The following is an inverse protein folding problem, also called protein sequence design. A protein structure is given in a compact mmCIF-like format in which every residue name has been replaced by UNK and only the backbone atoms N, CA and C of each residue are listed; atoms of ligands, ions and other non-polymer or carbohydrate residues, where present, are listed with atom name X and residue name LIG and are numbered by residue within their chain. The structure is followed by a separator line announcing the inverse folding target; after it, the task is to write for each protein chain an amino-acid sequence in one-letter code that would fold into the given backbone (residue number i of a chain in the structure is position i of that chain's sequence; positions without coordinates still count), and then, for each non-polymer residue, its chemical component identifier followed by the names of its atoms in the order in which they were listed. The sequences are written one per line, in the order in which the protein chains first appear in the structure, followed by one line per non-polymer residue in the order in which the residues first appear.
data_IF_305853555111
#
_entry.id   IF_305853555111
#
_cell.length_a   1.000
_cell.length_b   1.000
_cell.length_c   1.000
_cell.angle_alpha   90.00
_cell.angle_beta   90.00
_cell.angle_gamma   90.00
#
_symmetry.space_group_name_H-M   'P 1'
#
loop_
_entity.id
_entity.type
_entity.pdbx_description
1 polymer ?
#
# COMPACT_ATOMS: atom_id res chain seq x y z
N UNK A 1 63.23 -26.39 17.14
CA UNK A 1 62.78 -25.25 15.97
C UNK A 1 62.30 -25.53 14.69
N UNK A 2 61.02 -25.44 14.75
CA UNK A 2 60.06 -24.22 15.57
C UNK A 2 58.54 -24.86 15.08
N UNK A 3 57.55 -24.58 15.54
CA UNK A 3 56.37 -24.49 15.17
C UNK A 3 55.18 -23.56 15.33
N UNK A 4 55.37 -22.48 14.42
CA UNK A 4 54.61 -21.31 14.81
C UNK A 4 53.56 -20.92 15.51
N UNK A 5 53.69 -19.77 16.47
CA UNK A 5 52.73 -19.35 17.28
C UNK A 5 51.20 -18.74 16.58
N UNK A 6 50.37 -19.22 17.73
CA UNK A 6 49.02 -19.32 17.00
C UNK A 6 48.70 -18.22 18.16
N UNK A 7 47.32 -17.23 17.45
CA UNK A 7 46.89 -15.97 18.26
C UNK A 7 47.29 -14.56 18.64
N UNK A 8 46.62 -13.61 18.45
CA UNK A 8 45.45 -13.09 18.94
C UNK A 8 44.20 -12.90 18.74
N UNK A 9 43.44 -13.06 19.47
CA UNK A 9 41.93 -12.48 18.42
C UNK A 9 42.20 -11.07 18.63
N UNK A 10 41.61 -10.27 17.51
CA UNK A 10 41.09 -8.71 17.31
C UNK A 10 39.55 -8.68 16.46
N UNK A 11 38.71 -8.90 17.19
CA UNK A 11 37.83 -8.52 16.51
C UNK A 11 37.23 -7.34 15.68
N UNK A 12 36.83 -7.13 14.64
CA UNK A 12 35.62 -5.90 14.46
C UNK A 12 34.22 -6.39 13.92
N UNK A 13 33.45 -6.60 15.10
CA UNK A 13 32.14 -6.23 14.87
C UNK A 13 31.65 -6.03 13.81
N UNK A 14 30.69 -6.80 12.96
CA UNK A 14 30.07 -6.28 11.83
C UNK A 14 29.65 -5.04 12.45
N UNK A 15 29.40 -3.96 12.03
CA UNK A 15 28.37 -2.81 12.07
C UNK A 15 26.93 -2.83 11.44
N UNK A 16 26.27 -3.48 12.61
CA UNK A 16 24.94 -4.20 12.28
C UNK A 16 24.41 -2.70 11.21
N UNK A 17 23.41 -3.16 10.23
CA UNK A 17 22.91 -1.72 9.63
C UNK A 17 22.42 -1.06 10.71
N UNK A 18 22.14 0.26 11.02
CA UNK A 18 20.82 0.75 12.07
C UNK A 18 19.63 0.05 11.04
N UNK A 19 18.74 -0.19 11.43
CA UNK A 19 17.23 -0.60 11.52
C UNK A 19 16.60 0.23 11.03
N UNK A 20 16.47 0.98 9.96
CA UNK A 20 16.02 2.59 9.55
C UNK A 20 14.06 2.36 11.08
N UNK A 21 14.84 3.74 11.09
CA UNK A 21 13.05 3.91 11.90
C UNK A 21 11.86 4.22 11.05
N UNK A 22 11.41 3.09 11.72
CA UNK A 22 10.02 2.72 10.97
C UNK A 22 9.06 3.51 11.24
N UNK A 23 8.22 4.28 10.08
CA UNK A 23 7.22 5.38 10.41
C UNK A 23 6.53 5.25 11.42
N UNK A 24 5.98 5.36 12.30
CA UNK A 24 5.19 5.67 13.47
C UNK A 24 4.13 6.28 12.93
N UNK A 25 2.75 5.50 12.33
CA UNK A 25 1.84 6.56 12.20
C UNK A 25 1.20 6.65 13.45
N UNK A 26 1.14 7.89 13.60
CA UNK A 26 0.46 8.25 15.15
C UNK A 26 -1.15 8.19 15.45
N UNK A 27 -1.44 8.47 14.15
CA UNK A 27 -3.34 8.19 14.15
C UNK A 27 -3.91 7.36 12.89
N UNK A 28 -4.44 6.69 13.05
CA UNK A 28 -5.35 5.75 12.12
C UNK A 28 -6.41 6.45 11.71
N UNK A 29 -6.40 8.31 11.51
CA UNK A 29 -7.53 8.74 11.43
C UNK A 29 -7.32 8.92 9.43
N UNK A 30 -8.32 8.54 8.61
CA UNK A 30 -8.33 8.79 7.53
C UNK A 30 -7.89 10.13 6.77
N UNK A 31 -6.89 10.75 6.21
CA UNK A 31 -6.59 12.29 5.68
C UNK A 31 -7.71 11.78 4.17
N UNK A 32 -8.36 12.75 4.15
CA UNK A 32 -9.41 12.82 2.90
C UNK A 32 -8.66 13.86 2.12
N UNK A 33 -7.38 14.58 2.35
CA UNK A 33 -6.96 15.95 1.39
C UNK A 33 -5.71 15.17 0.27
N UNK A 34 -4.78 14.09 0.90
CA UNK A 34 -3.99 13.45 -0.04
C UNK A 34 -4.43 12.90 -0.95
N UNK A 35 -5.27 12.85 -2.33
CA UNK A 35 -5.86 12.60 -3.64
C UNK A 35 -5.19 12.86 -4.76
N UNK A 36 -5.74 11.99 -6.08
CA UNK A 36 -5.32 12.38 -7.14
C UNK A 36 -7.28 11.99 -7.59
N UNK A 37 -7.45 12.89 -8.90
CA UNK A 37 -8.51 12.71 -9.80
C UNK A 37 -8.27 12.28 -10.94
N UNK A 38 -8.54 11.25 -11.25
CA UNK A 38 -8.39 10.33 -12.32
C UNK A 38 -9.51 9.63 -13.14
N UNK A 39 -9.24 9.76 -14.62
CA UNK A 39 -10.18 9.23 -15.71
C UNK A 39 -9.65 7.97 -16.60
N UNK A 40 -10.20 6.90 -16.25
CA UNK A 40 -9.72 5.07 -17.09
C UNK A 40 -11.17 5.34 -18.15
N UNK A 41 -10.27 4.92 -19.15
CA UNK A 41 -11.78 4.31 -20.49
C UNK A 41 -11.69 3.01 -19.95
N UNK A 42 -12.93 2.16 -19.62
CA UNK A 42 -13.50 1.26 -19.87
C UNK A 42 -14.46 0.43 -21.12
N UNK A 43 -13.78 0.00 -21.97
CA UNK A 43 -14.42 -0.26 -23.01
C UNK A 43 -14.75 1.14 -24.14
N UNK A 44 -14.60 1.94 -24.06
CA UNK A 44 -14.77 3.23 -24.47
C UNK A 44 -15.79 4.19 -23.57
N UNK A 45 -15.77 3.56 -22.51
CA UNK A 45 -16.62 4.64 -21.43
C UNK A 45 -16.24 5.19 -20.48
N UNK A 46 -15.77 6.52 -20.21
CA UNK A 46 -14.53 7.00 -19.47
C UNK A 46 -15.56 6.92 -17.62
N UNK A 47 -14.58 6.28 -16.80
CA UNK A 47 -14.81 5.83 -15.59
C UNK A 47 -14.03 6.98 -14.62
N UNK A 48 -14.68 8.12 -14.22
CA UNK A 48 -14.05 9.10 -13.20
C UNK A 48 -14.03 8.44 -11.59
N UNK A 49 -12.85 8.54 -10.93
CA UNK A 49 -12.51 7.85 -10.06
C UNK A 49 -11.45 9.13 -8.91
N UNK A 50 -12.07 9.19 -7.80
CA UNK A 50 -10.96 9.70 -6.57
C UNK A 50 -9.60 8.67 -6.28
N UNK A 51 -8.58 8.87 -6.17
CA UNK A 51 -7.69 7.84 -5.98
C UNK A 51 -7.19 8.30 -4.36
N UNK A 52 -6.77 7.60 -3.17
CA UNK A 52 -6.08 7.81 -2.37
C UNK A 52 -5.18 6.55 -2.21
N UNK A 53 -3.56 6.88 -1.88
CA UNK A 53 -2.37 5.49 -2.20
C UNK A 53 -1.99 5.35 -1.41
N UNK A 54 -1.08 4.06 -1.03
CA UNK A 54 -0.39 3.92 0.03
C UNK A 54 -0.96 4.41 1.34
N UNK A 55 -1.91 4.16 1.66
CA UNK A 55 -2.52 4.35 3.17
C UNK A 55 -1.72 3.54 3.95
N UNK A 56 -1.14 3.82 5.22
CA UNK A 56 -0.62 2.62 6.29
C UNK A 56 -2.00 2.57 7.41
N UNK A 57 -2.36 1.21 6.82
CA UNK A 57 -3.34 0.56 7.89
C UNK A 57 -2.93 0.08 9.25
N UNK A 58 -2.35 0.20 9.23
CA UNK A 58 -1.28 -0.25 10.82
C UNK A 58 -0.98 0.86 11.73
N UNK A 59 -1.24 1.44 13.12
CA UNK A 59 -0.21 2.27 13.93
C UNK A 59 1.37 2.28 13.85
N UNK A 60 1.73 0.72 13.19
CA UNK A 60 3.04 0.20 13.82
C UNK A 60 3.37 -0.90 12.91
N UNK A 61 3.53 -0.13 11.25
CA UNK A 61 3.95 -1.34 10.05
C UNK A 61 5.54 -1.77 10.62
N UNK A 62 5.70 -2.95 10.68
CA UNK A 62 6.83 -3.39 10.51
C UNK A 62 7.16 -3.48 8.57
N UNK A 63 6.42 -3.46 7.41
CA UNK A 63 6.77 -3.32 5.97
C UNK A 63 5.69 -2.35 5.40
N UNK A 64 6.05 -0.65 5.55
CA UNK A 64 5.29 -0.09 4.98
C UNK A 64 4.83 -0.22 3.74
N UNK A 65 5.17 -0.73 2.99
CA UNK A 65 5.36 -1.11 1.19
C UNK A 65 4.05 -2.09 1.26
N UNK A 66 4.07 -3.19 1.96
CA UNK A 66 3.24 -4.54 1.85
C UNK A 66 1.44 -3.88 3.16
N UNK A 67 1.83 -3.13 4.36
CA UNK A 67 1.36 -2.69 4.88
C UNK A 67 -0.02 -1.29 4.87
N UNK A 68 0.37 -1.35 3.43
CA UNK A 68 -0.60 -0.21 3.00
C UNK A 68 -1.51 -0.55 2.12
N UNK A 69 -2.68 0.66 1.98
CA UNK A 69 -3.70 -0.05 1.12
C UNK A 69 -3.88 1.13 0.58
N UNK A 70 -4.66 1.49 -0.48
CA UNK A 70 -5.37 1.95 -2.10
C UNK A 70 -7.03 2.57 -1.74
N UNK A 71 -6.97 3.45 -1.59
CA UNK A 71 -8.58 3.37 -1.90
C UNK A 71 -9.26 4.17 -2.93
N UNK A 72 -9.86 3.57 -3.90
CA UNK A 72 -10.91 4.12 -5.32
C UNK A 72 -12.28 4.56 -5.29
N UNK A 73 -12.97 5.70 -5.04
CA UNK A 73 -14.15 5.96 -5.22
C UNK A 73 -14.15 6.46 -6.31
N UNK A 74 -15.88 5.87 -6.96
CA UNK A 74 -16.07 6.53 -7.86
C UNK A 74 -16.54 7.97 -8.01
N UNK A 75 -16.10 8.59 -8.67
CA UNK A 75 -16.52 10.41 -8.24
C UNK A 75 -18.20 11.03 -8.56
N UNK A 76 -18.98 10.36 -8.90
CA UNK A 76 -20.13 10.54 -8.24
C UNK A 76 -20.28 10.71 -6.83
N UNK A 77 -19.41 9.83 -6.26
CA UNK A 77 -20.60 9.87 -4.62
C UNK A 77 -19.78 11.22 -4.12
N UNK A 78 -18.61 11.63 -4.87
CA UNK A 78 -17.84 12.83 -4.04
C UNK A 78 -18.74 14.25 -4.24
N UNK A 79 -20.07 14.32 -5.21
CA UNK A 79 -21.01 15.02 -5.61
C UNK A 79 -22.22 14.98 -5.29
N UNK A 80 -22.65 14.00 -4.60
CA UNK A 80 -23.76 13.14 -3.85
C UNK A 80 -24.50 12.58 -5.04
N UNK A 81 -23.77 12.66 -5.77
CA UNK A 81 -24.63 11.63 -7.34
C UNK A 81 -24.87 10.17 -6.96
N UNK A 82 -25.31 9.06 -7.69
CA UNK A 82 -25.65 7.91 -7.51
C UNK A 82 -24.90 7.08 -8.54
N UNK A 83 -24.35 5.90 -8.30
CA UNK A 83 -24.17 5.18 -9.42
C UNK A 83 -24.84 3.37 -8.78
N UNK A 84 -25.67 2.81 -10.29
CA UNK A 84 -26.41 1.73 -9.80
C UNK A 84 -27.34 2.17 -8.92
N UNK A 85 -27.73 2.84 -8.53
CA UNK A 85 -28.93 3.55 -7.39
C UNK A 85 -27.95 3.06 -5.46
N UNK A 86 -26.71 3.33 -5.80
CA UNK A 86 -25.93 3.39 -4.32
C UNK A 86 -25.52 4.87 -4.38
N UNK A 87 -25.47 5.12 -2.87
CA UNK A 87 -24.95 6.59 -3.13
C UNK A 87 -23.60 6.44 -1.78
N UNK A 88 -22.72 7.52 -1.91
CA UNK A 88 -21.53 7.51 -1.02
C UNK A 88 -21.76 6.62 0.60
N UNK A 89 -23.24 6.60 1.23
CA UNK A 89 -23.06 5.82 2.46
C UNK A 89 -23.70 4.92 1.93
N UNK A 90 -24.06 4.04 0.82
CA UNK A 90 -25.07 2.83 0.65
C UNK A 90 -23.85 1.77 -0.57
N UNK A 91 -23.22 2.64 -0.62
CA UNK A 91 -22.30 1.54 -1.73
C UNK A 91 -21.27 0.50 -0.79
N UNK A 92 -21.54 -0.80 -1.93
CA UNK A 92 -20.90 -1.90 -1.32
C UNK A 92 -19.21 -1.10 -1.38
N UNK A 93 -18.39 -1.51 -0.42
CA UNK A 93 -16.38 -1.66 -0.48
C UNK A 93 -16.17 -3.14 -0.82
N UNK A 94 -15.20 -2.68 -2.05
CA UNK A 94 -14.74 -4.07 -2.54
C UNK A 94 -13.63 -3.83 -1.77
N UNK A 95 -12.85 -5.17 -1.48
CA UNK A 95 -11.67 -4.93 -0.74
C UNK A 95 -10.87 -6.15 -1.53
N UNK A 96 -10.40 -6.57 -2.76
CA UNK A 96 -9.52 -7.24 -3.62
C UNK A 96 -7.94 -7.28 -2.76
N UNK A 97 -7.61 -8.23 -3.14
CA UNK A 97 -6.15 -8.50 -2.96
C UNK A 97 -5.61 -9.42 -3.83
N UNK A 98 -4.15 -8.89 -3.95
CA UNK A 98 -3.35 -9.81 -5.09
C UNK A 98 -2.37 -11.00 -4.56
N UNK A 99 -2.94 -11.43 -3.48
CA UNK A 99 -2.37 -12.30 -3.00
C UNK A 99 -2.46 -14.06 -3.63
N UNK A 100 -1.40 -14.12 -4.33
CA UNK A 100 -1.62 -15.60 -4.73
C UNK A 100 -0.05 -16.87 -4.28
N UNK A 101 -0.35 -18.35 -4.17
CA UNK A 101 0.52 -18.96 -3.85
C UNK A 101 1.20 -18.58 -2.52
N UNK A 102 0.75 -18.03 -1.27
CA UNK A 102 1.20 -17.00 -0.23
C UNK A 102 2.42 -16.54 -0.54
N UNK A 103 2.47 -15.75 -1.68
CA UNK A 103 3.03 -14.97 -2.03
C UNK A 103 2.89 -13.01 -1.50
N UNK A 104 3.52 -12.49 -0.92
CA UNK A 104 3.03 -10.94 -0.89
C UNK A 104 2.11 -10.85 -2.04
N UNK A 105 0.74 -10.03 -1.46
CA UNK A 105 0.14 -9.51 -2.35
C UNK A 105 0.19 -8.20 -2.79
N UNK A 106 0.52 -7.47 -3.68
CA UNK A 106 0.79 -5.89 -4.09
C UNK A 106 -0.65 -5.42 -4.15
N UNK A 107 -0.62 -4.33 -3.82
CA UNK A 107 -1.74 -3.13 -4.16
C UNK A 107 -1.78 -3.40 -5.71
N UNK A 108 -3.08 -3.55 -5.53
CA UNK A 108 -4.04 -3.54 -6.93
C UNK A 108 -4.53 -2.29 -7.62
N UNK A 109 -4.07 -1.39 -8.95
CA UNK A 109 -4.76 -0.48 -9.20
C UNK A 109 -5.63 -1.18 -10.08
N UNK A 110 -6.78 0.07 -10.24
CA UNK A 110 -7.13 0.25 -12.02
C UNK A 110 -7.18 0.33 -13.21
N UNK A 111 -7.12 -1.04 -13.33
CA UNK A 111 -6.75 -1.29 -14.87
C UNK A 111 -7.80 -1.83 -15.85
N UNK A 112 -8.06 -1.22 -17.47
CA UNK A 112 -8.86 -1.51 -18.41
C UNK A 112 -8.92 -3.38 -18.52
N UNK A 113 -7.85 -3.06 -18.51
CA UNK A 113 -8.05 -5.28 -18.47
C UNK A 113 -7.25 -5.49 -16.94
N UNK A 114 -7.73 -6.42 -16.38
CA UNK A 114 -7.09 -6.99 -15.06
C UNK A 114 -6.28 -7.89 -15.64
N UNK A 115 -5.27 -8.40 -14.78
CA UNK A 115 -4.24 -9.79 -14.89
C UNK A 115 -5.41 -10.85 -15.09
N UNK A 116 -5.46 -11.17 -15.90
CA UNK A 116 -6.34 -12.64 -16.08
C UNK A 116 -5.71 -12.90 -17.86
#
# INVERSE_FOLDING_TARGET
MGNTSAAPMSGTAGTGAAAAAEPSVTSLIFDRTNYTDEVLSLNGTPVAFRAYRNIPYVSSPKDAAHQSMSIFIPAAYLTGSTVNGYTAATAPIFMPNGVGGYMPGEIEEPQEKSRM
#
